data_IF_189321703123
#
_entry.id   IF_189321703123
#
_cell.length_a   1.000
_cell.length_b   1.000
_cell.length_c   1.000
_cell.angle_alpha   90.00
_cell.angle_beta   90.00
_cell.angle_gamma   90.00
#
_symmetry.space_group_name_H-M   'P 1'
#
loop_
_entity.id
_entity.type
_entity.pdbx_description
1 polymer ?
#
# COMPACT_ATOMS: atom_id res chain seq x y z
N UNK A 1 27.69 -83.32 10.65
CA UNK A 1 26.68 -84.00 11.56
C UNK A 1 26.28 -83.08 12.20
N UNK A 2 25.06 -83.02 12.97
CA UNK A 2 24.08 -82.76 13.82
C UNK A 2 24.85 -81.98 15.31
N UNK A 3 24.74 -80.37 15.79
CA UNK A 3 23.23 -80.31 16.01
C UNK A 3 22.99 -78.96 16.01
N UNK A 4 21.88 -77.83 15.23
CA UNK A 4 21.94 -76.43 15.54
C UNK A 4 20.61 -76.25 14.56
N UNK A 5 19.87 -77.46 14.28
CA UNK A 5 18.49 -77.30 13.95
C UNK A 5 17.47 -77.58 14.81
N UNK A 6 17.26 -76.51 15.99
CA UNK A 6 16.38 -77.07 16.70
C UNK A 6 16.20 -75.48 17.70
N UNK A 7 16.46 -74.30 17.37
CA UNK A 7 16.30 -73.34 17.93
C UNK A 7 15.13 -72.02 17.21
N UNK A 8 14.79 -72.30 15.88
CA UNK A 8 14.02 -71.59 15.22
C UNK A 8 12.39 -72.01 14.60
N UNK A 9 11.77 -72.89 15.41
CA UNK A 9 10.65 -73.42 15.40
C UNK A 9 9.07 -72.40 16.97
N UNK A 10 9.83 -71.78 17.13
CA UNK A 10 9.09 -71.49 18.41
C UNK A 10 8.90 -70.48 18.52
N UNK A 11 8.95 -68.94 17.92
CA UNK A 11 8.26 -67.98 18.12
C UNK A 11 7.74 -67.02 16.40
N UNK A 12 6.54 -67.38 16.74
CA UNK A 12 5.70 -67.03 15.51
C UNK A 12 5.45 -65.63 15.28
N UNK A 13 4.48 -65.06 14.24
CA UNK A 13 4.76 -64.00 13.50
C UNK A 13 4.05 -62.31 14.09
N UNK A 14 4.35 -62.10 15.21
CA UNK A 14 3.82 -60.93 15.74
C UNK A 14 4.87 -59.98 15.75
N UNK A 15 6.76 -60.47 15.47
CA UNK A 15 7.34 -59.27 16.31
C UNK A 15 7.82 -58.70 14.40
N UNK A 16 7.42 -58.92 13.22
CA UNK A 16 7.18 -58.34 12.50
C UNK A 16 6.36 -56.88 12.15
N UNK A 17 5.54 -57.15 12.29
CA UNK A 17 4.11 -56.25 12.40
C UNK A 17 4.20 -55.36 13.67
N UNK A 18 4.78 -55.71 14.56
CA UNK A 18 5.54 -54.57 15.70
C UNK A 18 6.74 -53.70 15.52
N UNK A 19 7.03 -54.03 14.65
CA UNK A 19 8.52 -53.14 14.08
C UNK A 19 7.94 -52.28 13.04
N UNK A 20 7.05 -52.70 12.32
CA UNK A 20 6.55 -51.42 11.57
C UNK A 20 5.12 -50.69 11.80
N UNK A 21 5.27 -50.73 12.69
CA UNK A 21 3.84 -49.71 13.53
C UNK A 21 4.70 -48.23 14.26
N UNK A 22 5.95 -49.57 15.10
CA UNK A 22 6.75 -47.98 15.66
C UNK A 22 7.99 -47.79 14.32
N UNK A 23 7.98 -48.17 13.44
CA UNK A 23 8.77 -47.05 12.28
C UNK A 23 8.23 -45.79 11.80
N UNK A 24 6.53 -46.52 11.43
CA UNK A 24 5.69 -45.63 10.92
C UNK A 24 4.79 -44.08 11.78
N UNK A 25 4.72 -44.89 12.97
CA UNK A 25 4.51 -44.26 14.05
C UNK A 25 5.76 -42.69 14.70
N UNK A 26 7.00 -43.15 14.54
CA UNK A 26 8.50 -42.05 14.94
C UNK A 26 8.34 -41.65 13.60
N UNK A 27 8.04 -41.69 12.47
CA UNK A 27 8.10 -40.70 11.19
C UNK A 27 7.13 -39.80 10.93
N UNK A 28 5.98 -39.93 11.53
CA UNK A 28 5.14 -39.67 11.12
C UNK A 28 5.31 -38.45 12.42
N UNK A 29 6.16 -38.15 13.81
CA UNK A 29 6.13 -37.41 14.39
C UNK A 29 6.99 -36.16 14.32
N UNK A 30 7.76 -36.49 12.92
CA UNK A 30 8.95 -35.66 12.39
C UNK A 30 8.44 -34.53 11.84
N UNK A 31 7.10 -34.53 11.12
CA UNK A 31 6.96 -33.69 9.84
C UNK A 31 5.77 -32.98 10.27
N UNK A 32 5.62 -32.60 11.48
CA UNK A 32 4.51 -31.88 12.17
C UNK A 32 5.37 -30.55 12.77
N UNK A 33 5.99 -29.79 11.84
CA UNK A 33 6.45 -28.20 11.38
C UNK A 33 5.19 -27.67 12.34
N UNK A 34 5.44 -26.76 13.27
CA UNK A 34 4.07 -26.19 13.82
C UNK A 34 4.00 -25.15 12.92
N UNK A 35 3.40 -24.84 11.77
CA UNK A 35 3.11 -23.96 11.17
C UNK A 35 2.89 -22.60 12.43
N UNK A 36 3.78 -21.94 12.50
CA UNK A 36 3.29 -20.48 12.75
C UNK A 36 3.30 -19.57 11.74
N UNK A 37 1.89 -20.00 11.52
CA UNK A 37 1.33 -19.04 10.45
C UNK A 37 1.75 -18.36 11.53
N UNK A 38 2.53 -16.78 10.88
CA UNK A 38 2.87 -15.97 10.90
C UNK A 38 1.17 -15.46 11.56
N UNK A 39 0.84 -14.78 12.40
CA UNK A 39 -0.53 -14.27 12.67
C UNK A 39 0.30 -13.07 11.63
N UNK A 40 -0.59 -12.76 11.10
CA UNK A 40 -0.15 -11.64 10.40
C UNK A 40 -0.99 -10.46 11.02
N UNK A 41 -0.58 -9.64 11.78
CA UNK A 41 -1.01 -8.54 12.22
C UNK A 41 -2.27 -7.73 11.76
N UNK A 42 -3.67 -8.59 11.26
CA UNK A 42 -4.69 -7.98 10.80
C UNK A 42 -5.02 -7.05 12.07
N UNK A 43 -5.07 -5.83 12.14
CA UNK A 43 -5.69 -4.53 13.11
C UNK A 43 -6.26 -4.16 11.81
N UNK A 44 -7.58 -4.36 11.51
CA UNK A 44 -8.06 -3.97 10.81
C UNK A 44 -8.24 -2.09 11.21
N UNK A 45 -7.88 -1.44 10.76
CA UNK A 45 -7.85 -0.26 11.19
C UNK A 45 -9.57 -0.08 11.79
N UNK A 46 -9.58 0.93 13.16
CA UNK A 46 -10.97 1.38 13.20
C UNK A 46 -11.87 2.02 12.02
N UNK A 47 -10.82 2.89 11.53
CA UNK A 47 -11.58 4.07 10.33
C UNK A 47 -10.35 3.69 9.13
N UNK A 48 -10.65 2.74 8.79
CA UNK A 48 -9.65 2.12 7.20
C UNK A 48 -8.34 2.43 7.15
N UNK A 49 -7.67 2.94 7.02
CA UNK A 49 -6.54 3.00 7.41
C UNK A 49 -5.18 3.19 8.70
N UNK A 50 -6.36 4.48 9.25
CA UNK A 50 -5.52 4.85 10.50
C UNK A 50 -4.30 5.96 10.02
N UNK A 51 -3.83 6.33 11.09
CA UNK A 51 -2.87 7.00 11.22
C UNK A 51 -1.40 6.95 9.60
N UNK A 52 -1.16 8.04 9.07
CA UNK A 52 -0.95 7.85 7.74
C UNK A 52 0.54 7.86 7.47
N UNK A 53 1.58 7.48 7.20
CA UNK A 53 3.09 8.46 6.51
C UNK A 53 3.49 7.75 5.19
N UNK A 54 4.74 8.34 4.61
CA UNK A 54 5.54 8.27 3.31
C UNK A 54 6.68 8.01 3.83
N UNK A 55 7.01 7.04 2.92
CA UNK A 55 8.76 7.43 3.18
C UNK A 55 9.39 7.03 1.82
N UNK A 56 10.08 7.58 0.91
CA UNK A 56 10.68 6.91 -0.17
C UNK A 56 12.23 6.73 -0.16
N UNK A 57 12.89 7.52 1.08
CA UNK A 57 14.01 7.31 1.45
C UNK A 57 14.49 5.82 1.10
N UNK A 58 15.89 5.96 1.52
CA UNK A 58 16.82 4.67 1.73
C UNK A 58 18.02 5.20 2.93
N UNK A 59 18.23 4.07 3.43
CA UNK A 59 17.83 3.00 4.67
C UNK A 59 16.22 3.04 4.93
N UNK A 60 15.14 2.33 5.11
CA UNK A 60 13.81 2.66 5.70
C UNK A 60 13.72 3.24 7.15
N UNK A 61 13.64 4.01 7.92
CA UNK A 61 13.66 4.26 8.93
C UNK A 61 12.73 3.39 10.22
N UNK A 62 12.86 1.86 9.95
CA UNK A 62 11.21 1.52 10.87
C UNK A 62 10.49 1.76 11.92
N UNK A 63 11.87 1.76 13.09
CA UNK A 63 11.44 2.17 14.45
C UNK A 63 10.75 3.71 14.10
N UNK A 64 11.23 4.98 13.42
CA UNK A 64 10.63 6.06 13.41
C UNK A 64 9.07 5.95 13.19
N UNK A 65 9.02 5.12 11.85
CA UNK A 65 7.86 4.80 11.09
C UNK A 65 6.78 4.19 11.89
N UNK A 66 7.11 3.01 12.75
CA UNK A 66 6.37 2.28 13.29
C UNK A 66 5.37 2.74 14.50
N UNK A 67 5.21 4.03 14.30
CA UNK A 67 3.84 4.57 15.03
C UNK A 67 2.75 5.08 14.27
N UNK A 68 3.18 4.44 13.16
CA UNK A 68 2.32 4.88 12.51
C UNK A 68 1.41 3.44 11.88
N UNK A 69 0.27 3.51 11.79
CA UNK A 69 -0.70 2.48 11.26
C UNK A 69 -0.28 2.36 10.01
N UNK A 70 -0.45 2.64 9.10
CA UNK A 70 -0.08 2.47 7.48
C UNK A 70 0.81 3.34 6.90
N UNK A 71 2.51 2.76 6.97
CA UNK A 71 3.49 2.88 5.66
C UNK A 71 3.72 3.05 4.33
N UNK A 72 3.23 3.89 3.54
CA UNK A 72 3.78 3.73 1.91
C UNK A 72 5.89 4.39 1.56
N UNK A 73 6.02 3.25 1.05
CA UNK A 73 7.22 3.04 0.91
C UNK A 73 7.83 2.88 -0.30
N UNK A 74 8.94 3.02 -1.03
CA UNK A 74 8.94 3.23 -2.16
C UNK A 74 9.61 1.41 -2.59
N UNK A 75 8.59 1.10 -3.34
CA UNK A 75 8.87 -0.34 -3.81
C UNK A 75 10.50 -0.92 -4.07
N UNK A 76 11.11 0.28 -4.70
CA UNK A 76 12.51 -0.51 -5.34
C UNK A 76 13.59 0.15 -4.29
N UNK A 77 13.18 0.14 -3.06
CA UNK A 77 14.27 0.96 -2.12
C UNK A 77 15.20 -0.23 -1.51
N UNK A 78 14.48 -1.33 -1.68
CA UNK A 78 15.22 -2.58 -0.98
C UNK A 78 14.72 -3.32 0.08
N UNK A 79 13.65 -2.51 0.18
CA UNK A 79 12.97 -2.30 1.94
C UNK A 79 12.14 -4.02 1.77
N UNK A 80 12.10 -4.75 2.93
CA UNK A 80 11.44 -5.66 3.12
C UNK A 80 10.76 -5.86 4.41
N UNK A 81 9.09 -5.84 3.88
CA UNK A 81 7.76 -5.62 4.57
C UNK A 81 7.60 -7.04 5.40
N UNK A 82 8.40 -8.13 5.47
CA UNK A 82 8.42 -9.00 6.35
C UNK A 82 9.24 -9.02 7.12
N UNK A 83 10.46 -8.45 7.14
CA UNK A 83 11.87 -8.26 7.83
C UNK A 83 11.02 -7.30 9.02
N UNK A 84 10.67 -6.52 8.16
CA UNK A 84 10.23 -5.28 9.49
C UNK A 84 8.90 -5.53 9.94
N UNK A 85 8.36 -6.70 9.61
CA UNK A 85 6.62 -7.48 10.65
C UNK A 85 7.29 -8.46 11.44
N UNK A 86 8.38 -8.65 11.13
CA UNK A 86 9.69 -9.58 12.13
C UNK A 86 10.05 -8.73 13.81
N UNK A 87 10.64 -7.63 13.97
CA UNK A 87 11.05 -7.00 14.45
C UNK A 87 10.30 -6.58 15.63
N UNK A 88 9.37 -7.78 16.48
CA UNK A 88 8.08 -7.68 17.28
C UNK A 88 8.78 -8.30 18.64
N UNK A 89 9.94 -6.79 19.49
CA UNK A 89 9.37 -6.92 20.70
C UNK A 89 8.68 -6.88 21.27
N UNK A 90 8.02 -7.24 22.21
CA UNK A 90 6.44 -7.92 22.47
C UNK A 90 6.41 -6.66 23.72
N UNK A 91 6.80 -5.49 23.01
CA UNK A 91 6.65 -4.16 24.15
C UNK A 91 6.34 -3.25 23.61
N UNK A 92 6.25 -2.82 21.98
CA UNK A 92 5.69 -2.12 21.34
C UNK A 92 4.64 -2.58 20.03
N UNK A 93 2.77 -2.18 20.81
CA UNK A 93 1.60 -3.15 20.21
C UNK A 93 1.53 -2.51 19.27
N UNK A 94 2.47 -1.87 18.23
CA UNK A 94 1.56 -1.13 16.83
C UNK A 94 2.00 -2.02 15.60
N UNK A 95 1.40 -2.47 14.91
CA UNK A 95 1.37 -3.15 13.44
C UNK A 95 1.25 -2.40 12.69
N UNK A 96 2.35 -1.77 11.94
CA UNK A 96 2.12 -1.23 10.78
C UNK A 96 1.77 -2.04 9.56
N UNK A 97 1.22 -1.25 8.53
CA UNK A 97 0.58 -1.93 7.75
C UNK A 97 1.71 -1.30 6.27
N UNK A 98 2.96 -1.98 5.70
CA UNK A 98 3.52 -1.71 5.08
C UNK A 98 2.88 -1.31 3.69
N UNK A 99 2.75 -0.38 2.90
CA UNK A 99 2.01 -0.44 1.67
C UNK A 99 3.39 -0.16 0.73
N UNK A 100 3.28 -0.75 -0.32
CA UNK A 100 4.14 -0.49 -1.60
C UNK A 100 3.55 0.60 -2.40
N UNK A 101 4.80 2.06 -2.97
CA UNK A 101 4.52 2.41 -4.38
C UNK A 101 3.69 2.35 -4.95
N UNK A 102 3.23 2.39 -6.03
CA UNK A 102 3.01 2.08 -7.36
C UNK A 102 2.23 3.36 -8.56
N UNK A 103 2.98 3.37 -9.54
CA UNK A 103 2.69 4.58 -10.42
C UNK A 103 1.63 3.49 -11.66
N UNK A 104 0.24 4.33 -11.53
CA UNK A 104 -0.54 3.36 -12.76
C UNK A 104 -0.59 3.91 -13.83
N UNK A 105 -0.53 5.30 -13.79
CA UNK A 105 -0.42 6.32 -15.03
C UNK A 105 0.06 6.75 -15.75
N UNK A 106 1.90 6.45 -15.17
CA UNK A 106 2.93 6.72 -15.54
C UNK A 106 4.37 5.70 -15.22
N UNK A 107 5.24 5.71 -16.01
CA UNK A 107 6.67 4.28 -15.71
C UNK A 107 7.54 5.39 -16.14
N UNK A 108 9.01 5.40 -15.15
CA UNK A 108 9.92 5.77 -15.20
C UNK A 108 11.21 4.25 -15.78
N UNK A 109 12.25 5.14 -16.48
CA UNK A 109 12.95 4.10 -17.17
C UNK A 109 13.87 2.80 -16.50
N UNK A 110 13.48 3.53 -14.61
CA UNK A 110 14.31 2.43 -13.69
C UNK A 110 13.58 1.23 -13.81
N UNK A 111 11.96 1.41 -13.48
CA UNK A 111 11.66 0.59 -13.20
C UNK A 111 11.75 -0.41 -14.13
N UNK A 112 11.99 -1.98 -13.29
CA UNK A 112 12.92 -3.62 -14.12
C UNK A 112 12.14 -3.59 -15.08
N UNK A 113 10.18 -3.42 -15.30
CA UNK A 113 9.55 -3.52 -16.24
C UNK A 113 8.82 -2.44 -17.55
N UNK A 114 9.69 -1.81 -17.06
CA UNK A 114 9.73 -0.57 -18.34
C UNK A 114 10.09 -1.01 -19.78
N UNK A 115 11.29 -2.48 -19.90
CA UNK A 115 11.63 -2.59 -21.01
C UNK A 115 10.56 -3.66 -21.40
N UNK A 116 9.73 -4.44 -20.66
CA UNK A 116 8.69 -5.51 -20.77
C UNK A 116 7.74 -4.83 -21.50
N UNK A 117 7.47 -3.58 -21.04
CA UNK A 117 6.45 -2.52 -21.75
C UNK A 117 6.26 -2.61 -23.40
N UNK A 118 5.02 -2.91 -24.01
CA UNK A 118 4.84 -2.45 -25.29
C UNK A 118 5.18 -0.52 -25.24
N UNK A 119 6.42 -0.32 -26.41
CA UNK A 119 6.39 1.15 -26.61
C UNK A 119 5.37 2.25 -27.09
N UNK A 120 4.62 1.18 -28.10
CA UNK A 120 3.16 1.51 -28.32
C UNK A 120 2.20 2.41 -26.99
N UNK A 121 2.24 1.45 -25.84
CA UNK A 121 1.46 2.11 -24.42
C UNK A 121 2.34 3.36 -24.19
N UNK A 122 3.35 3.84 -24.54
CA UNK A 122 3.70 5.30 -24.60
C UNK A 122 3.43 6.05 -25.02
N UNK A 123 2.23 7.12 -24.75
CA UNK A 123 1.73 8.06 -25.51
C UNK A 123 1.84 9.69 -25.00
N UNK A 124 2.62 9.88 -23.91
CA UNK A 124 2.87 10.86 -23.51
C UNK A 124 4.63 10.79 -22.58
N UNK A 125 4.73 12.28 -21.91
CA UNK A 125 5.97 12.60 -21.00
C UNK A 125 5.43 13.45 -20.26
N UNK A 126 5.77 12.87 -18.89
CA UNK A 126 5.98 14.35 -17.46
C UNK A 126 7.44 14.67 -17.69
N UNK A 127 7.32 15.71 -18.06
CA UNK A 127 8.87 16.30 -17.68
C UNK A 127 9.45 16.67 -16.39
N UNK A 128 8.56 16.93 -15.50
CA UNK A 128 8.58 17.18 -14.24
C UNK A 128 9.48 15.99 -13.36
N UNK A 129 8.88 14.52 -13.79
CA UNK A 129 8.96 13.34 -13.24
C UNK A 129 10.05 12.36 -13.87
N UNK A 130 10.51 12.90 -15.14
CA UNK A 130 11.11 12.11 -16.66
C UNK A 130 10.72 10.98 -16.55
N UNK A 131 9.27 10.88 -16.57
CA UNK A 131 8.14 9.87 -17.41
C UNK A 131 7.41 9.75 -18.28
N UNK A 132 6.98 8.32 -18.69
CA UNK A 132 6.15 8.62 -19.72
C UNK A 132 4.63 8.14 -19.10
N UNK A 133 3.84 8.69 -19.66
CA UNK A 133 2.29 9.08 -19.97
C UNK A 133 2.03 7.34 -20.50
N UNK A 134 1.42 6.63 -19.38
CA UNK A 134 0.96 5.12 -20.05
C UNK A 134 -0.55 5.02 -20.57
N UNK A 135 -0.64 4.62 -22.24
CA UNK A 135 -2.36 4.60 -22.05
C UNK A 135 -2.97 3.90 -21.67
N UNK A 136 -3.69 4.01 -20.79
CA UNK A 136 -4.78 3.33 -19.48
C UNK A 136 -6.05 2.70 -20.88
N UNK A 137 -5.99 2.73 -21.70
CA UNK A 137 -6.99 2.14 -22.73
C UNK A 137 -6.76 0.82 -23.38
N UNK A 138 -5.32 1.02 -23.85
CA UNK A 138 -4.74 -0.15 -24.01
C UNK A 138 -5.17 -1.65 -23.33
N UNK A 139 -5.56 -2.77 -24.42
CA UNK A 139 -6.42 -3.62 -23.93
C UNK A 139 -5.36 -4.52 -22.77
N UNK A 140 -3.99 -4.81 -23.33
CA UNK A 140 -3.32 -5.56 -22.42
C UNK A 140 -2.36 -4.60 -21.39
N UNK A 141 -3.09 -3.85 -21.09
CA UNK A 141 -2.79 -3.22 -19.57
C UNK A 141 -3.19 -3.57 -18.46
N UNK A 142 -4.17 -3.41 -18.39
CA UNK A 142 -4.86 -4.58 -16.75
C UNK A 142 -4.13 -5.77 -16.79
N UNK A 143 -3.87 -6.11 -17.43
CA UNK A 143 -3.18 -7.90 -16.91
C UNK A 143 -1.64 -7.49 -16.94
N UNK A 144 -0.86 -6.64 -17.81
CA UNK A 144 0.79 -6.49 -17.18
C UNK A 144 0.67 -5.77 -16.25
N UNK A 145 -0.21 -4.70 -15.89
CA UNK A 145 -0.07 -4.42 -14.42
C UNK A 145 -0.20 -5.10 -13.52
N UNK A 146 -1.10 -6.28 -12.91
CA UNK A 146 -1.13 -7.50 -12.60
C UNK A 146 -0.47 -8.14 -12.04
N UNK A 147 0.16 -8.42 -13.82
CA UNK A 147 1.50 -9.60 -13.48
C UNK A 147 2.83 -8.99 -12.70
N UNK A 148 3.18 -7.65 -13.82
CA UNK A 148 4.56 -7.19 -14.05
C UNK A 148 4.71 -5.99 -12.92
N UNK A 149 3.56 -5.36 -12.30
CA UNK A 149 4.05 -5.04 -11.26
C UNK A 149 3.27 -5.24 -10.17
N UNK A 150 2.16 -5.70 -9.80
CA UNK A 150 1.79 -6.22 -8.56
C UNK A 150 2.02 -7.37 -8.00
N UNK A 151 1.79 -8.29 -8.89
CA UNK A 151 2.49 -9.71 -8.04
C UNK A 151 3.93 -9.89 -7.95
N UNK A 152 4.69 -9.14 -8.24
CA UNK A 152 6.36 -9.29 -7.76
C UNK A 152 6.05 -8.90 -6.50
N UNK A 153 5.26 -7.39 -6.18
CA UNK A 153 5.46 -7.31 -4.68
C UNK A 153 4.58 -7.72 -4.14
N UNK A 154 3.44 -8.39 -4.28
CA UNK A 154 3.05 -9.51 -3.52
C UNK A 154 3.54 -10.89 -3.02
N UNK A 155 4.66 -11.28 -3.63
CA UNK A 155 5.65 -11.92 -3.17
C UNK A 155 6.09 -11.53 -2.93
N UNK A 156 7.09 -10.38 -2.73
CA UNK A 156 7.90 -9.87 -1.61
C UNK A 156 7.14 -9.29 -0.30
N UNK A 157 5.79 -10.06 0.05
CA UNK A 157 5.16 -9.53 1.31
C UNK A 157 4.08 -8.70 1.34
N UNK A 158 3.80 -7.45 0.40
CA UNK A 158 3.26 -6.23 0.54
C UNK A 158 1.48 -6.62 0.52
N UNK A 159 0.96 -6.33 0.87
CA UNK A 159 -0.57 -6.20 0.86
C UNK A 159 -1.61 -5.31 0.75
N UNK A 160 -0.91 -4.00 0.64
CA UNK A 160 -1.25 -2.32 0.46
C UNK A 160 -0.76 -2.26 -0.78
N UNK A 161 -1.09 -1.39 -1.43
CA UNK A 161 -0.97 -0.62 -2.58
C UNK A 161 -1.35 1.10 -2.84
N UNK A 162 -0.45 1.58 -2.71
CA UNK A 162 -0.71 3.01 -2.83
C UNK A 162 -0.78 3.53 -4.12
N UNK A 163 -1.10 3.66 -5.25
CA UNK A 163 -1.74 3.86 -6.58
C UNK A 163 -1.80 5.34 -6.77
N UNK A 164 -0.88 5.38 -7.44
CA UNK A 164 -0.41 7.11 -7.92
C UNK A 164 -0.53 7.49 -9.49
N UNK A 165 -0.37 8.47 -9.75
CA UNK A 165 -0.70 9.28 -11.08
C UNK A 165 -1.72 8.93 -12.05
N UNK A 166 -2.95 8.13 -11.43
CA UNK A 166 -4.28 8.11 -11.75
C UNK A 166 -5.04 9.70 -12.67
N UNK A 167 -4.39 10.81 -12.70
CA UNK A 167 -4.46 11.57 -13.36
C UNK A 167 -3.90 12.27 -14.76
N UNK A 168 -2.46 10.96 -14.49
CA UNK A 168 -2.15 11.38 -15.96
C UNK A 168 -2.32 11.68 -17.03
N UNK A 169 -3.29 10.63 -17.04
CA UNK A 169 -3.69 10.69 -18.46
C UNK A 169 -4.74 11.99 -19.18
N UNK A 170 -4.80 12.91 -18.28
CA UNK A 170 -4.96 14.32 -18.53
C UNK A 170 -4.11 15.02 -19.68
N UNK A 171 -2.62 14.69 -19.39
CA UNK A 171 -1.55 15.09 -20.12
C UNK A 171 -1.87 14.42 -22.20
N UNK A 172 -2.71 13.36 -22.01
CA UNK A 172 -2.97 12.98 -23.54
C UNK A 172 -4.35 13.13 -23.81
N UNK A 173 -5.72 12.99 -23.03
CA UNK A 173 -6.46 12.82 -23.69
C UNK A 173 -7.19 14.94 -23.43
N UNK A 174 -7.38 14.94 -24.60
CA UNK A 174 -7.80 16.32 -25.00
C UNK A 174 -9.25 16.33 -25.06
N UNK A 175 -9.98 15.39 -25.73
CA UNK A 175 -11.09 14.94 -25.95
C UNK A 175 -12.61 14.36 -25.15
N UNK A 176 -13.59 14.66 -24.73
CA UNK A 176 -14.49 13.99 -23.70
C UNK A 176 -14.16 12.12 -23.76
N UNK A 177 -14.25 11.87 -25.03
CA UNK A 177 -14.29 10.59 -25.59
C UNK A 177 -12.90 10.20 -25.21
N UNK A 178 -11.98 10.83 -25.45
CA UNK A 178 -10.65 9.93 -25.30
C UNK A 178 -10.38 10.18 -23.60
N UNK A 179 -11.01 11.14 -22.75
CA UNK A 179 -10.86 10.94 -21.32
C UNK A 179 -11.59 9.42 -20.97
N UNK A 180 -12.83 9.84 -21.38
CA UNK A 180 -13.73 8.28 -21.19
C UNK A 180 -13.13 7.06 -21.09
N UNK A 181 -12.70 6.87 -22.43
CA UNK A 181 -11.41 5.64 -22.57
C UNK A 181 -10.42 5.53 -21.52
N UNK A 182 -9.83 6.76 -21.01
CA UNK A 182 -8.29 6.38 -20.37
C UNK A 182 -9.31 6.28 -18.88
N UNK A 183 -9.99 6.84 -18.18
CA UNK A 183 -11.14 6.73 -16.87
C UNK A 183 -11.42 5.08 -16.87
N UNK A 184 -11.93 4.71 -17.78
CA UNK A 184 -12.76 2.80 -18.19
C UNK A 184 -11.57 1.97 -17.95
N UNK A 185 -10.28 2.66 -18.69
CA UNK A 185 -8.71 2.13 -18.45
C UNK A 185 -8.14 1.53 -17.42
N UNK A 186 -8.62 2.52 -16.86
CA UNK A 186 -7.90 3.02 -14.63
C UNK A 186 -9.11 1.83 -14.38
N UNK A 187 -10.57 1.98 -14.40
CA UNK A 187 -10.94 1.04 -13.38
C UNK A 187 -11.01 -0.24 -14.00
N UNK A 188 -11.04 -0.55 -15.37
CA UNK A 188 -10.58 -2.00 -15.79
C UNK A 188 -8.97 -2.66 -15.08
N UNK A 189 -8.07 -1.79 -14.83
CA UNK A 189 -6.84 -1.96 -14.18
C UNK A 189 -7.09 -2.37 -12.79
N UNK A 190 -7.75 -1.46 -12.35
CA UNK A 190 -7.70 -1.55 -10.96
C UNK A 190 -9.04 -2.83 -10.15
N UNK A 191 -10.00 -3.34 -11.20
CA UNK A 191 -11.18 -4.79 -11.10
C UNK A 191 -10.55 -5.76 -11.69
N UNK A 192 -9.36 -5.49 -12.34
CA UNK A 192 -8.49 -6.42 -12.49
C UNK A 192 -7.18 -7.11 -11.34
N UNK A 193 -6.45 -5.88 -10.60
CA UNK A 193 -6.38 -6.25 -9.47
C UNK A 193 -6.75 -6.80 -8.65
N UNK A 194 -8.19 -6.08 -8.08
CA UNK A 194 -8.74 -6.88 -6.78
C UNK A 194 -9.57 -7.88 -7.37
N UNK A 195 -9.57 -8.07 -8.63
CA UNK A 195 -9.82 -10.21 -8.90
C UNK A 195 -9.07 -10.67 -8.71
N UNK A 196 -7.74 -10.51 -8.59
CA UNK A 196 -6.54 -11.61 -8.70
C UNK A 196 -6.07 -11.36 -7.16
N UNK A 197 -6.16 -10.40 -6.54
CA UNK A 197 -5.64 -9.61 -4.95
C UNK A 197 -7.17 -9.65 -4.21
N UNK A 198 -8.23 -10.20 -3.97
CA UNK A 198 -9.29 -9.51 -3.49
C UNK A 198 -9.09 -8.55 -2.19
N UNK A 199 -8.08 -8.81 -1.24
CA UNK A 199 -7.40 -8.62 0.04
C UNK A 199 -6.78 -7.50 0.28
N UNK A 200 -6.52 -7.03 -1.03
CA UNK A 200 -5.41 -6.01 -1.25
C UNK A 200 -6.02 -4.58 -0.74
N UNK A 201 -5.49 -4.48 0.06
CA UNK A 201 -5.94 -2.92 0.31
C UNK A 201 -5.25 -1.72 -0.69
N UNK A 202 -6.22 -0.77 -0.92
CA UNK A 202 -5.61 0.18 -2.12
C UNK A 202 -5.89 1.69 -1.63
N UNK A 203 -4.63 2.51 -1.45
CA UNK A 203 -5.27 4.39 -1.67
C UNK A 203 -4.19 4.62 -2.99
N UNK A 204 -5.28 5.65 -3.23
CA UNK A 204 -5.42 6.19 -4.50
C UNK A 204 -4.84 7.47 -4.57
N UNK A 205 -3.75 7.60 -4.49
CA UNK A 205 -3.40 9.43 -4.76
C UNK A 205 -4.62 9.90 -6.29
N UNK A 206 -5.26 10.84 -5.87
CA UNK A 206 -6.65 11.36 -6.42
C UNK A 206 -7.60 10.19 -7.28
N UNK A 207 -7.67 10.16 -8.38
CA UNK A 207 -8.75 9.93 -9.31
C UNK A 207 -9.81 10.30 -8.86
N UNK A 208 -10.29 10.75 -8.68
CA UNK A 208 -11.84 11.22 -8.00
C UNK A 208 -13.05 11.31 -9.39
N UNK A 209 -12.21 11.12 -10.43
CA UNK A 209 -13.21 10.98 -12.09
C UNK A 209 -13.57 9.58 -11.79
N UNK A 210 -12.87 8.55 -11.08
CA UNK A 210 -13.30 6.86 -11.29
C UNK A 210 -13.84 6.68 -10.07
N UNK A 211 -13.69 7.32 -8.86
CA UNK A 211 -14.14 6.92 -7.85
C UNK A 211 -15.74 6.39 -7.96
N UNK A 212 -16.77 7.38 -8.54
CA UNK A 212 -17.82 6.95 -8.45
C UNK A 212 -18.71 5.04 -8.69
N UNK A 213 -17.32 4.52 -9.41
CA UNK A 213 -17.37 3.30 -9.94
C UNK A 213 -16.03 2.07 -9.21
N UNK A 214 -15.60 2.41 -8.40
CA UNK A 214 -14.77 1.61 -8.07
C UNK A 214 -14.34 1.98 -6.62
N UNK A 215 -15.15 2.79 -5.46
CA UNK A 215 -14.36 3.54 -4.14
C UNK A 215 -14.83 2.32 -3.35
N UNK A 216 -16.24 1.17 -3.88
CA UNK A 216 -15.94 -0.18 -2.94
C UNK A 216 -14.48 -0.80 -2.68
N UNK A 217 -13.65 -0.37 -4.01
CA UNK A 217 -12.54 -1.53 -3.86
C UNK A 217 -11.63 -0.79 -3.34
N UNK A 218 -11.77 0.31 -2.72
CA UNK A 218 -10.41 1.12 -2.09
C UNK A 218 -10.15 1.43 -0.41
N UNK A 219 -9.66 1.68 0.68
CA UNK A 219 -9.22 1.85 1.55
C UNK A 219 -8.89 3.66 1.60
N UNK A 220 -8.99 3.98 0.91
CA UNK A 220 -8.42 5.46 1.54
C UNK A 220 -8.25 6.25 0.33
N UNK A 221 -8.53 7.57 0.00
CA UNK A 221 -7.92 8.45 -1.08
C UNK A 221 -7.16 9.19 -0.96
N UNK A 222 -6.24 9.65 -1.09
CA UNK A 222 -5.26 10.68 -0.97
C UNK A 222 -4.94 11.90 -1.94
N UNK A 223 -4.85 13.03 -1.87
CA UNK A 223 -4.13 14.29 -2.37
C UNK A 223 -3.22 14.78 -2.06
N UNK A 224 -2.20 15.62 -3.02
CA UNK A 224 -1.19 16.61 -3.10
C UNK A 224 -1.90 17.82 -3.78
N UNK A 225 -2.13 18.72 -3.25
CA UNK A 225 -1.79 19.03 -1.48
C UNK A 225 -2.80 20.27 -1.18
N UNK A 226 -2.95 20.38 0.49
CA UNK A 226 -4.38 21.11 1.18
C UNK A 226 -3.62 22.49 1.18
N UNK A 227 -2.54 22.41 1.60
CA UNK A 227 -2.15 23.89 2.41
C UNK A 227 -0.60 24.41 1.81
N UNK A 228 0.64 23.46 2.10
CA UNK A 228 1.97 23.68 1.76
C UNK A 228 1.97 22.38 0.49
N UNK A 229 2.80 22.94 -0.55
CA UNK A 229 2.95 22.86 -1.80
C UNK A 229 4.23 22.29 -2.24
N UNK A 230 4.58 20.96 -3.08
CA UNK A 230 6.16 21.13 -3.60
C UNK A 230 5.79 21.29 -4.94
N UNK A 231 6.01 22.10 -6.05
CA UNK A 231 6.67 22.27 -7.50
C UNK A 231 8.40 21.61 -7.24
N UNK A 232 8.08 20.35 -7.95
CA UNK A 232 8.58 19.32 -8.35
C UNK A 232 9.74 20.43 -9.96
N UNK A 233 9.13 20.84 -10.51
CA UNK A 233 9.75 21.79 -11.83
C UNK A 233 10.64 22.93 -11.13
N UNK A 234 10.00 23.29 -10.48
CA UNK A 234 11.07 24.71 -9.55
C UNK A 234 12.00 24.33 -8.27
N UNK A 235 11.25 23.07 -7.64
CA UNK A 235 12.14 22.75 -6.54
C UNK A 235 12.06 23.33 -5.80
N UNK A 236 10.65 23.84 -5.16
CA UNK A 236 10.28 25.28 -4.11
C UNK A 236 9.06 24.56 -3.39
N UNK A 237 9.27 25.18 -2.15
CA UNK A 237 7.80 25.27 -1.61
C UNK A 237 6.65 26.63 -1.90
N UNK A 238 5.60 26.01 -1.83
CA UNK A 238 4.78 27.06 -1.71
C UNK A 238 3.44 26.79 -0.76
N UNK A 239 2.72 27.98 -0.84
CA UNK A 239 1.16 27.35 -0.58
C UNK A 239 0.39 27.15 -1.83
N UNK A 240 -0.53 26.59 -1.24
CA UNK A 240 -1.67 26.11 -2.20
C UNK A 240 -2.70 26.83 -2.65
N UNK A 241 -3.06 27.16 -3.59
CA UNK A 241 -3.54 28.41 -4.00
C UNK A 241 -5.37 28.53 -3.33
N UNK A 242 -6.35 29.30 -2.89
CA UNK A 242 -7.52 29.37 -2.46
C UNK A 242 -8.54 28.73 -2.88
N UNK A 243 -8.62 29.25 -4.33
CA UNK A 243 -9.43 28.14 -5.13
C UNK A 243 -9.69 26.56 -4.93
N UNK A 244 -8.48 26.31 -5.27
CA UNK A 244 -7.85 25.20 -5.48
C UNK A 244 -7.65 24.51 -3.98
N UNK A 245 -7.35 24.71 -2.66
CA UNK A 245 -7.96 24.33 -1.52
C UNK A 245 -9.59 24.09 -1.46
N UNK A 246 -10.17 25.18 -1.87
CA UNK A 246 -12.01 25.55 -1.76
C UNK A 246 -12.42 23.94 -2.25
N UNK A 247 -11.88 23.93 -3.88
CA UNK A 247 -11.96 22.25 -4.68
C UNK A 247 -11.59 21.07 -3.98
N UNK A 248 -10.34 21.18 -3.37
CA UNK A 248 -10.18 20.22 -2.63
C UNK A 248 -10.79 19.39 -1.40
N UNK A 249 -11.00 20.63 -0.58
CA UNK A 249 -11.96 20.29 0.78
C UNK A 249 -13.23 19.62 -0.17
N UNK A 250 -14.18 20.40 -1.00
CA UNK A 250 -14.99 19.55 -1.39
C UNK A 250 -15.61 18.60 -2.24
N UNK A 251 -14.00 18.15 -2.54
CA UNK A 251 -13.39 16.58 -3.07
C UNK A 251 -13.69 15.65 -2.23
N UNK A 252 -12.92 16.16 -0.57
CA UNK A 252 -12.85 15.54 0.68
C UNK A 252 -13.97 15.12 0.95
N UNK A 253 -14.85 16.52 1.14
CA UNK A 253 -16.30 16.04 1.71
C UNK A 253 -17.29 14.97 1.22
N UNK A 254 -16.80 15.10 -0.67
CA UNK A 254 -17.95 14.31 -0.80
C UNK A 254 -17.26 12.54 -0.96
N UNK A 255 -15.95 12.65 -0.79
CA UNK A 255 -15.73 11.18 -0.32
C UNK A 255 -15.82 10.69 0.39
N UNK A 256 -15.90 11.25 1.89
CA UNK A 256 -16.09 11.06 3.44
C UNK A 256 -17.98 11.13 2.99
N UNK A 257 -18.75 11.85 2.28
CA UNK A 257 -20.16 11.98 2.76
C UNK A 257 -20.62 11.06 2.31
N UNK A 258 -20.35 10.86 0.80
CA UNK A 258 -20.67 9.74 -0.42
C UNK A 258 -20.38 8.39 -0.33
N UNK A 259 -19.07 8.58 -0.64
CA UNK A 259 -18.63 7.17 -0.28
C UNK A 259 -18.17 6.68 0.91
N UNK A 260 -18.06 7.27 1.78
CA UNK A 260 -17.62 6.74 3.42
C UNK A 260 -16.20 6.24 3.80
N UNK A 261 -15.06 6.76 2.61
CA UNK A 261 -13.98 6.42 2.74
C UNK A 261 -12.81 7.48 3.36
N UNK A 262 -12.10 7.51 4.19
CA UNK A 262 -11.38 8.43 4.69
C UNK A 262 -10.60 8.83 3.41
N UNK A 263 -9.67 10.54 3.81
CA UNK A 263 -9.31 11.45 2.83
C UNK A 263 -8.14 11.50 3.40
N UNK A 264 -7.09 11.70 3.15
CA UNK A 264 -5.75 11.92 3.06
C UNK A 264 -5.31 13.35 2.76
N UNK A 265 -4.38 14.22 2.76
CA UNK A 265 -3.85 15.83 2.50
C UNK A 265 -2.28 15.04 2.63
N UNK A 266 -1.80 14.81 1.72
CA UNK A 266 0.15 14.59 1.76
C UNK A 266 0.14 15.81 1.42
N UNK A 267 1.05 16.96 2.19
CA UNK A 267 1.52 18.06 2.51
C UNK A 267 3.18 18.67 2.37
N UNK A 268 3.11 19.66 2.34
CA UNK A 268 4.82 19.65 1.65
C UNK A 268 5.54 20.94 2.90
N UNK A 269 6.62 20.28 3.46
CA UNK A 269 7.54 22.01 4.67
C UNK A 269 8.63 21.39 3.99
N UNK A 270 9.87 22.68 4.35
CA UNK A 270 11.09 22.32 4.17
C UNK A 270 11.33 21.15 5.44
N UNK A 271 12.66 20.42 5.38
CA UNK A 271 12.54 19.40 5.99
C UNK A 271 12.69 20.09 7.65
N UNK A 272 13.47 21.25 7.40
CA UNK A 272 14.02 21.86 8.90
C UNK A 272 12.57 22.78 9.91
N UNK A 273 12.16 22.84 8.75
CA UNK A 273 10.11 23.77 9.02
C UNK A 273 9.65 23.01 9.89
N UNK A 274 9.98 22.75 11.39
CA UNK A 274 8.81 22.39 12.36
C UNK A 274 7.49 22.86 12.46
N UNK A 275 7.92 24.14 12.87
CA UNK A 275 6.68 25.33 13.00
C UNK A 275 5.70 25.28 11.59
N UNK A 276 6.15 24.93 10.53
CA UNK A 276 4.76 24.84 9.38
C UNK A 276 4.28 23.52 9.42
N UNK A 277 4.98 22.38 9.28
CA UNK A 277 4.87 20.98 9.91
C UNK A 277 3.20 20.96 10.46
N UNK A 278 3.63 21.54 11.73
CA UNK A 278 2.76 21.62 12.99
C UNK A 278 1.07 22.28 12.38
N UNK A 279 1.42 23.78 12.04
CA UNK A 279 0.64 24.74 11.82
C UNK A 279 -0.37 23.78 10.53
N UNK A 280 0.08 23.34 9.61
CA UNK A 280 -0.45 22.52 8.68
C UNK A 280 -1.17 21.19 8.60
N UNK A 281 -0.35 20.25 9.57
CA UNK A 281 -1.51 19.20 10.32
C UNK A 281 -2.82 19.78 11.06
N UNK A 282 -2.82 21.07 11.66
CA UNK A 282 -3.45 21.56 12.69
C UNK A 282 -4.91 21.80 11.53
N UNK A 283 -4.52 22.37 10.84
CA UNK A 283 -5.13 23.24 9.83
C UNK A 283 -6.25 22.21 8.66
N UNK A 284 -5.28 20.70 8.66
CA UNK A 284 -6.10 19.77 8.34
C UNK A 284 -7.20 18.76 9.00
N UNK A 285 -6.03 18.66 9.94
CA UNK A 285 -7.41 18.21 11.16
C UNK A 285 -8.22 18.52 11.57
N UNK A 286 -8.63 20.39 11.24
CA UNK A 286 -9.62 21.00 11.66
C UNK A 286 -10.61 20.83 9.90
N UNK A 287 -10.02 20.83 8.79
CA UNK A 287 -10.55 20.25 8.08
C UNK A 287 -11.41 19.30 7.87
N UNK A 288 -11.11 18.31 9.05
CA UNK A 288 -11.51 16.77 9.03
C UNK A 288 -11.00 15.81 7.69
N UNK A 289 -9.79 16.19 7.98
CA UNK A 289 -8.88 15.19 6.61
C UNK A 289 -8.09 14.53 7.43
N UNK A 290 -7.15 13.36 7.38
CA UNK A 290 -6.09 12.82 7.96
C UNK A 290 -4.88 13.45 6.96
N UNK A 291 -4.04 14.10 7.92
CA UNK A 291 -2.53 14.96 7.75
C UNK A 291 -1.31 14.00 7.73
N UNK A 292 -0.69 14.05 6.82
CA UNK A 292 0.91 13.70 6.45
C UNK A 292 1.19 15.18 5.75
N UNK A 293 2.48 15.15 7.22
CA UNK A 293 3.04 16.44 6.19
C UNK A 293 4.55 16.36 6.19
N UNK A 294 5.31 16.57 5.50
CA UNK A 294 6.82 15.86 4.95
C UNK A 294 7.67 17.20 4.24
N UNK A 295 8.83 16.12 3.71
CA UNK A 295 9.68 17.12 2.92
C UNK A 295 9.18 16.46 1.33
N UNK A 296 9.20 17.81 -0.01
CA UNK A 296 9.04 17.43 -1.11
C UNK A 296 9.67 16.23 -1.85
N UNK A 297 11.38 15.73 -1.17
CA UNK A 297 11.28 14.60 -1.75
C UNK A 297 10.67 12.86 -1.16
N UNK A 298 10.03 13.47 -0.29
CA UNK A 298 9.58 11.97 0.98
C UNK A 298 10.78 11.42 1.58
N UNK A 299 11.82 11.81 2.63
CA UNK A 299 12.76 11.33 2.93
C UNK A 299 13.52 11.77 4.21
N UNK A 300 12.15 12.51 4.85
CA UNK A 300 12.18 12.68 6.00
C UNK A 300 10.79 12.32 6.89
N UNK A 301 11.48 11.62 8.15
CA UNK A 301 9.72 11.37 8.92
C UNK A 301 8.33 12.18 8.64
N UNK A 302 7.80 12.77 8.64
CA UNK A 302 6.61 13.52 8.82
C UNK A 302 5.97 13.34 9.85
N UNK A 303 5.11 14.90 9.63
CA UNK A 303 3.86 14.76 11.06
C UNK A 303 2.55 14.02 11.03
N UNK A 304 2.19 13.48 11.12
CA UNK A 304 0.31 13.07 11.12
C UNK A 304 -0.02 13.30 12.20
N UNK A 305 -2.03 12.83 12.16
CA UNK A 305 -2.52 12.81 13.50
C UNK A 305 -1.84 12.29 14.61
N UNK A 306 -0.95 11.70 14.78
CA UNK A 306 -0.28 10.77 15.42
C UNK A 306 0.06 11.71 16.75
N UNK A 307 0.47 12.75 16.01
CA UNK A 307 0.99 14.06 17.16
C UNK A 307 0.51 14.69 17.57
N UNK A 308 -0.85 15.29 16.69
CA UNK A 308 -1.28 16.89 16.51
C UNK A 308 -2.71 16.57 16.16
N UNK A 309 -3.60 15.74 16.24
CA UNK A 309 -4.93 15.61 16.01
C UNK A 309 -5.22 15.26 17.15
N UNK A 310 -5.92 16.41 18.32
CA UNK A 310 -6.73 16.51 19.30
C UNK A 310 -8.00 15.52 18.98
N UNK A 311 -8.29 14.35 20.17
CA UNK A 311 -9.76 13.11 19.92
C UNK A 311 -10.82 13.89 18.65
N UNK A 312 -10.49 12.84 17.74
CA UNK A 312 -11.54 13.42 16.95
C UNK A 312 -13.11 13.51 17.27
N UNK A 313 -13.73 14.54 16.71
CA UNK A 313 -15.15 14.72 17.69
C UNK A 313 -16.02 13.57 17.41
N UNK A 314 -15.94 12.67 16.35
CA UNK A 314 -16.66 11.77 15.99
C UNK A 314 -16.31 10.82 17.19
N UNK A 315 -15.16 10.34 17.91
CA UNK A 315 -15.03 10.07 19.17
C UNK A 315 -16.01 9.92 19.95
N UNK A 316 -16.58 11.35 19.91
CA UNK A 316 -17.70 11.20 21.27
C UNK A 316 -19.04 11.45 21.41
N UNK A 317 -19.33 10.33 20.11
CA UNK A 317 -20.64 10.58 19.96
C UNK A 317 -21.13 8.56 19.76
N UNK A 318 -19.82 8.22 19.80
CA UNK A 318 -19.89 6.51 19.88
C UNK A 318 -20.15 5.96 21.81
N UNK A 319 -20.01 6.79 22.68
CA UNK A 319 -20.25 6.13 24.24
C UNK A 319 -21.16 6.77 24.59
N UNK A 320 -22.57 6.86 23.63
CA UNK A 320 -23.83 6.80 24.47
C UNK A 320 -24.85 6.11 23.58
N UNK A 321 -24.90 4.39 24.12
CA UNK A 321 -26.18 3.66 23.77
C UNK A 321 -25.40 2.47 24.99
#
# INVERSE_FOLDING_TARGET
MTTLANLFARLGPPWVLVSCIAAALLLSVLCVRPAFAAAACQRTPQDGVGTVAWFYGAPVPVEQLSRFDTVVVEADSGFDPRAAAATRDGQTSHCTNWYAYVSVGEVSKDRDYFAAMPRKWRLGRNAAWSSAVIDQSAPGWPQFFVEHVIAPLWVRGYRGFFLDTLDSWQLIAKTDAARARQQAGLINTIRALKARYPDAQLILNRGFEILPEIHGDVAAVAFESLYGSWDQAAQRYGAVPADDRTWLIAQARTIREQYRLPVISIDYCAPDDAPCRREIVEQICAAGVEPYVTDGALRTVGVGSDAACGARPDDAQGARH
#
